data_IF_215276657661
#
_entry.id   IF_215276657661
#
_cell.length_a   1.000
_cell.length_b   1.000
_cell.length_c   1.000
_cell.angle_alpha   90.00
_cell.angle_beta   90.00
_cell.angle_gamma   90.00
#
_symmetry.space_group_name_H-M   'P 1'
#
loop_
_entity.id
_entity.type
_entity.pdbx_description
1 polymer ?
#
# COMPACT_ATOMS: atom_id res chain seq x y z
N UNK A 1 -14.87 -4.60 -2.50
CA UNK A 1 -13.54 -3.20 -3.29
C UNK A 1 -13.61 -3.76 -4.29
N UNK A 2 -12.92 -3.49 -5.31
CA UNK A 2 -12.73 -3.93 -6.88
C UNK A 2 -11.15 -3.12 -7.25
N UNK A 3 -10.46 -4.03 -8.36
CA UNK A 3 -9.53 -3.31 -8.44
C UNK A 3 -9.07 -1.83 -8.71
N UNK A 4 -9.98 -1.25 -9.40
CA UNK A 4 -10.16 0.11 -9.65
C UNK A 4 -10.31 1.36 -8.18
N UNK A 5 -10.77 0.95 -6.99
CA UNK A 5 -11.24 1.43 -6.24
C UNK A 5 -9.47 1.06 -5.25
N UNK A 6 -8.54 -0.11 -5.19
CA UNK A 6 -7.45 -0.36 -4.73
C UNK A 6 -6.22 0.31 -5.34
N UNK A 7 -6.53 0.75 -6.81
CA UNK A 7 -5.78 1.46 -7.76
C UNK A 7 -5.60 3.02 -7.27
N UNK A 8 -6.96 3.60 -6.99
CA UNK A 8 -7.45 4.75 -6.71
C UNK A 8 -6.57 4.97 -5.01
N UNK A 9 -6.75 3.94 -4.10
CA UNK A 9 -6.12 4.29 -3.00
C UNK A 9 -4.67 4.50 -2.63
N UNK A 10 -4.25 3.24 -4.19
CA UNK A 10 -2.52 3.72 -4.20
C UNK A 10 -2.07 4.67 -4.62
N UNK A 11 -2.71 5.42 -5.34
CA UNK A 11 -2.52 6.45 -6.06
C UNK A 11 -2.67 7.78 -4.72
N UNK A 12 -3.30 7.81 -4.21
CA UNK A 12 -3.72 9.04 -3.27
C UNK A 12 -2.87 8.66 -2.25
N UNK A 13 -2.08 7.48 -1.84
CA UNK A 13 -0.88 6.82 -0.57
C UNK A 13 0.04 7.75 -1.36
N UNK A 14 0.53 7.72 -2.25
CA UNK A 14 1.57 7.70 -3.20
C UNK A 14 1.86 9.20 -3.33
N UNK A 15 0.63 10.04 -3.65
CA UNK A 15 0.76 11.55 -3.46
C UNK A 15 1.21 11.52 -2.30
N UNK A 16 0.51 11.42 -1.07
CA UNK A 16 0.86 11.35 -0.14
C UNK A 16 2.38 11.44 0.50
N UNK A 17 2.74 10.33 0.12
CA UNK A 17 3.89 10.05 0.35
C UNK A 17 5.05 11.11 -0.75
N UNK A 18 4.70 11.70 -1.33
CA UNK A 18 5.95 12.14 -2.61
C UNK A 18 5.66 13.70 -2.05
N UNK A 19 4.49 13.94 -1.40
CA UNK A 19 4.46 15.73 -0.96
C UNK A 19 4.95 15.83 0.60
N UNK A 20 5.05 14.70 0.89
CA UNK A 20 5.76 14.43 2.67
C UNK A 20 7.34 14.71 2.43
N UNK A 21 7.86 13.70 1.30
CA UNK A 21 9.47 13.82 0.78
C UNK A 21 9.51 15.36 0.33
N UNK A 22 8.96 15.59 -0.27
CA UNK A 22 9.04 17.27 -1.76
C UNK A 22 9.13 18.19 -0.10
N UNK A 23 8.43 18.25 0.41
CA UNK A 23 7.93 18.75 1.80
C UNK A 23 9.46 19.54 2.40
N UNK A 24 10.39 18.57 2.24
CA UNK A 24 11.84 18.39 3.39
C UNK A 24 13.13 17.84 2.70
N UNK A 25 12.65 18.65 1.04
CA UNK A 25 13.69 18.64 0.32
C UNK A 25 15.60 18.70 1.02
N UNK A 26 16.40 17.75 1.09
CA UNK A 26 17.61 18.35 2.04
C UNK A 26 17.38 18.48 3.54
N UNK A 27 16.57 18.09 4.11
CA UNK A 27 16.33 17.95 5.63
C UNK A 27 15.71 16.77 5.85
N UNK A 28 16.17 16.44 7.56
CA UNK A 28 15.46 15.63 7.90
C UNK A 28 13.59 15.85 8.20
N UNK A 29 13.62 14.46 8.25
CA UNK A 29 11.67 14.70 8.55
C UNK A 29 12.24 14.67 10.19
N UNK A 30 10.95 15.44 10.66
CA UNK A 30 9.99 15.62 11.73
C UNK A 30 9.79 13.90 12.10
N UNK A 31 9.80 13.55 13.17
CA UNK A 31 9.46 12.17 13.87
C UNK A 31 8.18 11.52 13.54
N UNK A 32 7.20 12.74 13.72
CA UNK A 32 5.66 12.69 13.75
C UNK A 32 5.89 13.06 11.93
N UNK A 33 6.32 13.49 10.59
CA UNK A 33 5.87 13.30 9.35
C UNK A 33 7.02 11.91 9.40
N UNK A 34 8.09 11.05 9.72
CA UNK A 34 8.51 10.48 9.24
C UNK A 34 7.80 8.92 10.33
N UNK A 35 7.15 9.23 11.00
CA UNK A 35 5.98 7.91 11.18
C UNK A 35 4.72 8.15 10.01
N UNK A 36 4.60 9.21 9.93
CA UNK A 36 3.24 9.34 8.87
C UNK A 36 3.59 8.27 7.78
N UNK A 37 4.88 8.64 7.28
CA UNK A 37 5.56 8.51 6.05
C UNK A 37 5.37 6.55 6.05
N UNK A 38 6.17 6.36 6.88
CA UNK A 38 6.05 4.52 7.62
C UNK A 38 5.14 4.04 7.20
N UNK A 39 3.82 4.02 7.66
CA UNK A 39 2.19 3.94 7.62
C UNK A 39 1.67 3.89 6.88
N UNK A 40 2.23 5.14 5.52
CA UNK A 40 1.88 5.32 4.15
C UNK A 40 2.73 3.69 3.39
N UNK A 41 3.74 3.59 3.69
CA UNK A 41 4.52 2.39 3.51
C UNK A 41 4.01 1.17 3.47
N UNK A 42 3.59 1.13 4.40
CA UNK A 42 3.13 -0.10 4.97
C UNK A 42 1.79 -0.36 4.22
N UNK A 43 0.80 0.88 4.56
CA UNK A 43 -0.68 0.66 3.89
C UNK A 43 -0.37 0.54 2.37
N UNK A 44 1.18 1.48 1.38
CA UNK A 44 0.63 0.82 -0.05
C UNK A 44 1.19 -0.69 -0.35
N UNK A 45 2.12 -1.35 0.65
CA UNK A 45 2.55 -2.55 0.64
C UNK A 45 1.36 -3.72 0.74
N UNK A 46 0.22 -3.36 1.82
CA UNK A 46 -1.06 -3.94 1.31
C UNK A 46 -1.69 -3.95 0.77
N UNK A 47 -2.13 -2.46 0.09
CA UNK A 47 -3.06 -2.55 -0.98
C UNK A 47 -2.21 -3.22 -2.40
N UNK A 48 -0.89 -3.32 -2.34
CA UNK A 48 -0.36 -4.22 -3.57
C UNK A 48 -0.44 -5.81 -3.49
N UNK A 49 -0.42 -6.21 -2.25
CA UNK A 49 -0.74 -7.15 -1.94
C UNK A 49 -2.16 -7.46 -1.79
N UNK A 50 -3.11 -7.24 -1.62
CA UNK A 50 -4.21 -7.07 -1.79
C UNK A 50 -4.59 -7.16 -3.61
N UNK A 51 -4.43 -6.75 -4.31
CA UNK A 51 -4.32 -6.72 -5.87
C UNK A 51 -3.73 -8.39 -6.77
N UNK A 52 -2.77 -8.24 -5.89
CA UNK A 52 -2.08 -9.59 -6.22
C UNK A 52 -2.71 -10.66 -5.89
N UNK A 53 -3.52 -10.86 -4.68
CA UNK A 53 -4.33 -11.97 -4.16
C UNK A 53 -5.66 -12.14 -5.17
N UNK A 54 -6.42 -11.05 -5.61
CA UNK A 54 -7.12 -10.25 -6.32
C UNK A 54 -6.97 -11.04 -7.92
N UNK A 55 -5.59 -11.08 -8.36
CA UNK A 55 -5.05 -11.60 -9.87
C UNK A 55 -5.12 -13.12 -9.40
N UNK A 56 -4.59 -13.47 -8.21
CA UNK A 56 -4.16 -14.67 -8.57
C UNK A 56 -5.57 -15.74 -8.23
N UNK A 57 -6.83 -14.99 -7.24
CA UNK A 57 -8.14 -15.51 -7.50
C UNK A 57 -9.38 -15.27 -8.95
N UNK A 58 -8.49 -14.50 -9.74
CA UNK A 58 -9.07 -14.64 -10.98
C UNK A 58 -8.88 -15.30 -12.03
N UNK A 59 -7.37 -15.46 -12.02
CA UNK A 59 -6.77 -16.64 -12.46
C UNK A 59 -6.84 -18.04 -12.43
N UNK A 60 -7.57 -18.23 -11.18
CA UNK A 60 -7.51 -19.64 -10.56
C UNK A 60 -9.38 -20.12 -10.62
N UNK A 61 -10.40 -18.79 -11.20
CA UNK A 61 -11.56 -18.98 -11.36
C UNK A 61 -12.03 -18.91 -10.32
N UNK A 62 -11.75 -18.22 -9.24
CA UNK A 62 -11.87 -17.47 -8.03
C UNK A 62 -12.87 -16.51 -7.77
N UNK A 63 -13.68 -16.09 -6.87
CA UNK A 63 -13.95 -14.34 -7.06
C UNK A 63 -13.15 -13.68 -6.18
N UNK A 64 -12.68 -12.54 -6.78
CA UNK A 64 -11.37 -11.72 -6.83
C UNK A 64 -11.97 -10.87 -5.34
N UNK A 65 -13.47 -10.85 -4.95
CA UNK A 65 -13.95 -9.87 -4.19
C UNK A 65 -13.51 -10.86 -2.55
N UNK A 66 -13.41 -12.14 -2.88
CA UNK A 66 -13.13 -12.89 -1.50
C UNK A 66 -11.55 -12.66 -1.01
N UNK A 67 -10.72 -11.92 -1.82
CA UNK A 67 -9.40 -11.39 -1.31
C UNK A 67 -9.61 -10.49 -0.52
N UNK A 68 -8.94 -10.26 0.80
CA UNK A 68 -8.51 -9.01 1.79
C UNK A 68 -7.58 -8.91 2.02
N UNK A 69 -7.59 -7.59 2.98
CA UNK A 69 -5.89 -6.50 2.98
C UNK A 69 -5.34 -8.30 4.28
N UNK A 70 -4.35 -8.60 4.25
CA UNK A 70 -3.43 -9.40 5.07
C UNK A 70 -2.72 -8.49 6.32
N UNK A 71 -2.58 -9.09 7.08
CA UNK A 71 -1.98 -8.33 8.64
C UNK A 71 -0.51 -7.83 7.96
N UNK A 72 -0.34 -6.66 8.74
CA UNK A 72 1.07 -6.10 7.61
C UNK A 72 2.38 -6.79 8.06
N UNK A 73 2.40 -7.08 8.97
CA UNK A 73 3.47 -8.37 9.49
C UNK A 73 3.98 -9.51 8.39
N UNK A 74 2.50 -9.93 7.96
CA UNK A 74 1.98 -10.84 6.81
C UNK A 74 3.15 -10.46 5.70
N UNK A 75 2.83 -9.18 5.34
CA UNK A 75 2.84 -8.62 3.73
C UNK A 75 4.51 -7.99 3.52
N UNK A 76 4.86 -7.63 4.62
CA UNK A 76 6.42 -7.29 5.14
C UNK A 76 7.28 -8.38 5.00
N UNK A 77 6.88 -9.26 5.62
CA UNK A 77 7.36 -10.55 5.27
C UNK A 77 7.72 -10.95 3.75
N UNK A 78 6.87 -10.91 2.81
CA UNK A 78 7.12 -10.99 1.37
C UNK A 78 8.31 -10.55 0.57
N UNK A 79 8.84 -9.39 1.33
CA UNK A 79 10.23 -8.03 0.63
C UNK A 79 11.15 -8.53 0.72
N UNK A 80 11.41 -9.57 2.11
CA UNK A 80 12.77 -9.73 2.37
C UNK A 80 13.26 -11.12 1.56
#
# INVERSE_FOLDING_TARGET
MDDGKVLQRISELADEERTLEEAHVGEALPAEELERLRKIEVELDRCWDLLRQRRARRAAGQDPDRASERDASVVEGYQQ
#
